data_IF_992477950119
#
_entry.id   IF_992477950119
#
_cell.length_a   1.000
_cell.length_b   1.000
_cell.length_c   1.000
_cell.angle_alpha   90.00
_cell.angle_beta   90.00
_cell.angle_gamma   90.00
#
_symmetry.space_group_name_H-M   'P 1'
#
loop_
_entity.id
_entity.type
_entity.pdbx_description
1 polymer ?
#
# COMPACT_ATOMS: atom_id res chain seq x y z
N UNK A 1 17.06 12.25 -11.78
CA UNK A 1 17.36 12.91 -10.47
C UNK A 1 16.73 14.27 -9.94
N UNK A 2 17.74 15.52 -10.80
CA UNK A 2 17.46 17.00 -9.86
C UNK A 2 15.98 17.12 -10.36
N UNK A 3 15.95 17.03 -11.64
CA UNK A 3 14.23 17.52 -11.50
C UNK A 3 12.92 17.03 -11.22
N UNK A 4 13.08 15.42 -10.71
CA UNK A 4 12.29 15.04 -9.43
C UNK A 4 12.52 15.36 -8.15
N UNK A 5 13.56 15.78 -8.18
CA UNK A 5 13.70 16.21 -6.12
C UNK A 5 13.22 18.27 -6.46
N UNK A 6 13.18 18.91 -7.56
CA UNK A 6 13.00 20.02 -7.52
C UNK A 6 11.28 20.36 -7.75
N UNK A 7 10.52 19.38 -8.33
CA UNK A 7 9.50 18.85 -8.18
C UNK A 7 8.59 18.63 -6.79
N UNK A 8 9.63 17.74 -6.17
CA UNK A 8 9.09 17.69 -4.78
C UNK A 8 9.67 18.98 -3.82
N UNK A 9 10.46 19.59 -3.92
CA UNK A 9 11.24 20.71 -3.11
C UNK A 9 11.11 21.41 -4.33
N UNK A 10 10.13 22.09 -5.09
CA UNK A 10 10.46 23.44 -5.19
C UNK A 10 10.82 24.37 -4.89
N UNK A 11 11.57 25.35 -5.42
CA UNK A 11 12.49 27.00 -4.79
C UNK A 11 11.08 27.90 -5.70
N UNK A 12 10.33 27.20 -6.48
CA UNK A 12 9.27 28.25 -7.02
C UNK A 12 7.64 27.48 -7.35
N UNK A 13 7.10 28.16 -7.07
CA UNK A 13 5.96 27.92 -7.29
C UNK A 13 4.62 29.01 -7.62
N UNK A 14 3.77 28.27 -8.59
CA UNK A 14 2.63 29.16 -9.08
C UNK A 14 1.89 30.29 -8.00
N UNK A 15 1.05 30.96 -8.40
CA UNK A 15 -0.19 31.69 -7.64
C UNK A 15 -0.75 30.83 -6.53
N UNK A 16 -1.36 29.36 -6.79
CA UNK A 16 -1.98 28.84 -6.67
C UNK A 16 -1.55 27.78 -5.94
N UNK A 17 -0.02 27.83 -5.60
CA UNK A 17 1.12 27.04 -4.99
C UNK A 17 1.39 25.67 -5.11
N UNK A 18 1.30 25.85 -6.88
CA UNK A 18 2.08 24.13 -7.18
C UNK A 18 3.47 24.39 -7.37
N UNK A 19 3.85 23.40 -7.87
CA UNK A 19 5.25 23.75 -7.90
C UNK A 19 5.64 23.86 -9.85
N UNK A 20 6.52 25.21 -9.75
CA UNK A 20 6.34 25.49 -11.07
C UNK A 20 7.73 24.27 -12.00
N UNK A 21 7.73 24.32 -13.45
CA UNK A 21 8.61 23.42 -14.02
C UNK A 21 10.21 24.46 -13.87
N UNK A 22 11.36 23.08 -13.42
CA UNK A 22 12.42 23.47 -12.78
C UNK A 22 12.97 24.16 -14.23
N UNK A 23 14.09 25.35 -14.20
CA UNK A 23 14.47 25.50 -14.96
C UNK A 23 15.97 25.02 -15.61
N UNK A 24 16.30 25.36 -16.61
CA UNK A 24 17.53 24.35 -16.37
C UNK A 24 18.68 24.65 -15.82
N UNK A 25 18.86 25.48 -15.39
CA UNK A 25 20.13 26.51 -14.83
C UNK A 25 19.94 26.01 -12.98
N UNK A 26 18.76 25.82 -12.95
CA UNK A 26 18.14 25.15 -11.65
C UNK A 26 18.50 23.41 -11.73
N UNK A 27 18.62 22.79 -12.72
CA UNK A 27 18.82 21.23 -13.12
C UNK A 27 20.09 21.63 -13.19
N UNK A 28 20.69 22.52 -13.76
CA UNK A 28 22.20 22.17 -13.80
C UNK A 28 23.25 22.07 -12.54
N UNK A 29 22.57 23.55 -11.50
CA UNK A 29 23.11 23.82 -10.48
C UNK A 29 23.25 22.35 -9.40
N UNK A 30 22.02 21.61 -9.48
CA UNK A 30 22.32 19.93 -9.04
C UNK A 30 22.89 19.28 -9.17
N UNK A 31 22.97 19.02 -10.71
CA UNK A 31 23.01 17.86 -11.64
C UNK A 31 25.44 18.35 -11.46
N UNK A 32 25.57 19.66 -11.34
CA UNK A 32 26.80 19.58 -11.72
C UNK A 32 27.16 19.86 -10.40
N UNK A 33 26.85 19.30 -9.13
CA UNK A 33 27.25 19.45 -8.01
C UNK A 33 27.63 17.65 -7.45
N UNK A 34 28.30 17.29 -7.43
CA UNK A 34 28.64 15.70 -7.14
C UNK A 34 27.77 15.38 -5.49
N UNK A 35 28.25 16.41 -4.44
CA UNK A 35 27.88 16.31 -3.21
C UNK A 35 26.12 16.19 -3.01
N UNK A 36 25.71 17.20 -4.21
CA UNK A 36 24.11 17.59 -3.44
C UNK A 36 23.67 16.66 -4.40
N UNK A 37 23.95 15.75 -6.12
CA UNK A 37 23.79 14.64 -5.89
C UNK A 37 23.58 13.54 -5.20
N UNK A 38 24.51 13.05 -4.61
CA UNK A 38 24.86 12.07 -3.62
C UNK A 38 23.61 12.17 -2.56
N UNK A 39 23.15 13.40 -2.02
CA UNK A 39 22.33 13.55 -1.09
C UNK A 39 21.21 13.39 -0.87
N UNK A 40 20.74 14.01 -2.67
CA UNK A 40 19.61 13.55 -3.38
C UNK A 40 19.10 12.43 -3.36
N UNK A 41 19.86 11.83 -3.93
CA UNK A 41 20.02 10.12 -4.45
C UNK A 41 19.53 9.78 -2.81
N UNK A 42 20.13 9.83 -2.00
CA UNK A 42 19.62 8.93 -0.76
C UNK A 42 18.76 9.92 -0.03
N UNK A 43 18.51 11.12 -0.12
CA UNK A 43 16.82 11.33 0.44
C UNK A 43 15.77 10.87 -0.55
N UNK A 44 16.00 10.75 -2.07
CA UNK A 44 14.75 10.29 -3.03
C UNK A 44 14.70 8.59 -2.62
N UNK A 45 15.45 7.73 -1.82
CA UNK A 45 15.20 6.56 -1.96
C UNK A 45 14.81 6.26 -0.47
N UNK A 46 14.91 7.20 -0.02
CA UNK A 46 14.52 7.38 1.77
C UNK A 46 12.63 7.30 1.77
N UNK A 47 12.12 5.60 2.43
CA UNK A 47 10.90 6.55 2.71
C UNK A 47 10.70 7.36 3.79
N UNK A 48 11.43 7.55 5.09
CA UNK A 48 11.32 8.07 6.11
C UNK A 48 11.32 10.15 5.76
N UNK A 49 12.27 9.83 4.45
CA UNK A 49 12.32 11.03 4.05
C UNK A 49 11.11 11.63 2.71
N UNK A 50 10.53 10.40 2.52
CA UNK A 50 9.10 10.59 1.41
C UNK A 50 8.04 10.81 2.51
N UNK A 51 7.97 10.09 3.50
CA UNK A 51 7.33 10.51 4.93
C UNK A 51 7.04 11.81 5.80
N UNK A 52 8.26 12.24 5.65
CA UNK A 52 8.57 13.89 6.46
C UNK A 52 8.07 14.88 5.34
N UNK A 53 8.03 14.52 4.17
CA UNK A 53 7.70 15.91 3.26
C UNK A 53 5.68 15.55 3.34
N UNK A 54 5.58 14.06 2.82
CA UNK A 54 4.28 14.21 2.83
C UNK A 54 3.42 14.65 4.16
N UNK A 55 3.81 14.11 5.13
CA UNK A 55 3.40 14.54 6.67
C UNK A 55 3.28 15.97 6.86
N UNK A 56 4.51 16.63 6.41
CA UNK A 56 4.45 18.12 6.58
C UNK A 56 3.55 18.96 6.03
N UNK A 57 2.97 18.68 4.39
CA UNK A 57 2.61 19.09 3.74
C UNK A 57 1.17 19.10 3.86
N UNK A 58 0.21 17.51 4.65
CA UNK A 58 -0.92 17.42 4.68
C UNK A 58 -0.99 17.89 6.01
N UNK A 59 0.04 18.24 7.31
CA UNK A 59 -0.20 19.07 8.39
C UNK A 59 -0.15 20.63 8.36
N UNK A 60 0.41 20.82 7.03
CA UNK A 60 -0.05 22.40 6.62
C UNK A 60 -0.78 22.97 6.25
N UNK A 61 -1.88 22.08 5.60
CA UNK A 61 -2.87 22.13 4.63
C UNK A 61 -3.88 22.12 5.53
N UNK A 62 -4.43 20.90 6.35
CA UNK A 62 -5.59 20.34 7.58
C UNK A 62 -5.19 21.82 8.43
N UNK A 63 -4.04 22.30 9.29
CA UNK A 63 -4.00 23.36 9.95
C UNK A 63 -4.53 24.53 8.73
N UNK A 64 -4.15 24.93 8.29
CA UNK A 64 -4.69 25.99 7.34
C UNK A 64 -5.80 26.26 7.59
N UNK A 65 -6.91 24.91 6.90
CA UNK A 65 -8.16 24.72 6.47
C UNK A 65 -8.90 24.65 8.28
N UNK A 66 -8.02 24.50 8.98
CA UNK A 66 -8.87 24.24 10.35
C UNK A 66 -8.66 25.69 11.44
N UNK A 67 -7.95 26.61 10.52
CA UNK A 67 -7.48 28.12 11.27
C UNK A 67 -6.49 27.35 12.52
N UNK A 68 -6.39 26.35 12.54
CA UNK A 68 -4.86 26.03 13.80
C UNK A 68 -3.66 26.07 13.67
N UNK A 69 -2.94 25.97 15.17
CA UNK A 69 -1.75 25.79 14.52
C UNK A 69 -1.08 24.77 15.45
N UNK A 70 -0.06 24.05 15.37
CA UNK A 70 1.04 23.04 15.79
C UNK A 70 1.00 21.69 15.06
N UNK A 71 1.00 20.63 16.05
CA UNK A 71 1.35 19.19 15.89
C UNK A 71 0.18 19.01 15.35
N UNK A 72 0.19 18.00 14.27
CA UNK A 72 -1.67 17.33 13.39
C UNK A 72 -0.92 15.93 13.66
N UNK A 73 0.05 15.31 13.55
CA UNK A 73 0.23 14.04 13.63
C UNK A 73 0.92 13.78 14.83
N UNK A 74 0.35 12.51 15.27
CA UNK A 74 1.80 11.70 16.59
C UNK A 74 2.41 11.72 15.85
N UNK A 75 3.84 11.56 16.71
CA UNK A 75 5.07 11.12 16.93
C UNK A 75 5.61 10.32 15.31
N UNK A 76 6.04 8.85 15.07
CA UNK A 76 6.47 8.43 14.62
C UNK A 76 5.40 7.27 13.71
N UNK A 77 5.71 7.42 11.96
CA UNK A 77 5.31 6.48 11.52
C UNK A 77 5.76 4.92 11.59
N UNK A 78 4.75 4.37 11.69
CA UNK A 78 5.60 2.45 11.31
C UNK A 78 5.06 1.73 9.89
N UNK A 79 6.62 1.33 10.00
CA UNK A 79 7.03 0.47 8.62
C UNK A 79 7.37 -0.95 8.54
N UNK A 80 6.24 -1.44 7.84
CA UNK A 80 6.78 -2.82 8.13
C UNK A 80 6.90 -3.65 6.47
N UNK A 81 8.51 -4.09 6.97
CA UNK A 81 8.60 -4.79 5.21
C UNK A 81 7.59 -6.26 5.17
N UNK A 82 7.39 -6.37 3.89
CA UNK A 82 5.94 -7.79 3.94
C UNK A 82 7.57 -8.46 2.64
N UNK A 83 7.41 -9.71 3.23
CA UNK A 83 8.29 -10.39 2.65
C UNK A 83 8.10 -11.93 1.43
N UNK A 84 7.03 -11.85 1.79
CA UNK A 84 6.28 -12.74 0.97
C UNK A 84 4.91 -12.72 0.79
N UNK A 85 3.89 -13.44 -0.08
CA UNK A 85 2.70 -12.97 -0.72
C UNK A 85 2.32 -13.51 0.58
N UNK A 86 1.85 -14.29 1.19
CA UNK A 86 0.73 -14.60 2.06
C UNK A 86 0.44 -13.22 3.27
N UNK A 87 1.30 -12.76 3.43
CA UNK A 87 1.41 -11.67 4.66
C UNK A 87 1.32 -10.42 3.65
N UNK A 88 1.76 -10.14 2.39
CA UNK A 88 0.78 -9.14 1.57
C UNK A 88 -0.08 -9.41 1.38
N UNK A 89 -1.26 -10.37 1.11
CA UNK A 89 -2.45 -10.37 1.04
C UNK A 89 -2.78 -10.45 2.13
N UNK A 90 -2.62 -10.59 3.26
CA UNK A 90 -3.09 -10.03 4.46
C UNK A 90 -3.18 -8.48 5.24
N UNK A 91 -2.26 -7.89 4.72
CA UNK A 91 -1.63 -6.70 5.07
C UNK A 91 -2.58 -5.82 4.45
N UNK A 92 -2.85 -6.37 2.59
CA UNK A 92 -4.11 -5.92 1.84
C UNK A 92 -5.59 -5.74 2.55
N UNK A 93 -5.96 -7.17 2.70
CA UNK A 93 -7.23 -7.57 3.44
C UNK A 93 -7.09 -6.38 4.46
N UNK A 94 -6.05 -6.50 5.73
CA UNK A 94 -5.97 -5.40 6.94
C UNK A 94 -6.59 -4.19 6.67
N UNK A 95 -6.64 -3.48 5.55
CA UNK A 95 -6.61 -1.88 5.10
C UNK A 95 -7.58 -2.19 4.53
N UNK A 96 -8.45 -2.99 3.76
CA UNK A 96 -9.43 -2.57 3.15
C UNK A 96 -10.51 -2.61 3.57
N UNK A 97 -10.26 -3.90 4.85
CA UNK A 97 -11.30 -4.46 5.84
C UNK A 97 -11.23 -3.80 6.80
N UNK A 98 -10.50 -2.35 7.06
CA UNK A 98 -10.45 -2.09 8.15
C UNK A 98 -11.86 -0.51 8.65
N UNK A 99 -12.90 0.03 8.15
CA UNK A 99 -13.89 0.15 7.97
C UNK A 99 -15.03 -0.48 8.48
N UNK A 100 -14.98 -2.26 8.00
CA UNK A 100 -15.48 -2.98 8.37
C UNK A 100 -15.59 -3.10 9.92
N UNK A 101 -14.13 -3.51 10.01
CA UNK A 101 -13.26 -4.30 11.43
C UNK A 101 -13.91 -3.09 12.60
N UNK A 102 -13.87 -1.73 11.88
CA UNK A 102 -13.83 -0.37 12.80
C UNK A 102 -15.61 -0.89 12.69
N UNK A 103 -16.63 -1.32 12.73
CA UNK A 103 -17.78 -0.90 12.67
C UNK A 103 -18.44 -0.08 11.83
N UNK A 104 -17.60 0.59 11.03
CA UNK A 104 -17.85 2.02 9.92
C UNK A 104 -19.00 2.01 9.02
N UNK A 105 -18.57 0.61 8.59
CA UNK A 105 -19.20 0.30 7.39
C UNK A 105 -19.38 -1.31 7.65
N UNK A 106 -21.00 -1.61 6.87
CA UNK A 106 -21.07 -3.17 6.74
C UNK A 106 -21.03 -4.00 5.21
N UNK A 107 -20.52 -2.89 4.46
CA UNK A 107 -19.76 -3.70 3.00
C UNK A 107 -18.75 -2.90 2.71
N UNK A 108 -18.49 -3.52 1.29
CA UNK A 108 -17.10 -3.53 1.02
C UNK A 108 -17.52 -1.80 -0.11
N UNK A 109 -18.57 -1.77 -0.75
CA UNK A 109 -19.00 -0.09 -1.11
C UNK A 109 -19.02 0.47 -0.11
N UNK A 110 -19.65 0.30 0.63
CA UNK A 110 -19.74 1.06 2.07
C UNK A 110 -18.44 2.11 2.66
N UNK A 111 -17.30 1.16 2.39
CA UNK A 111 -16.37 1.19 2.87
C UNK A 111 -15.32 2.40 2.60
N UNK A 112 -16.06 3.43 3.00
CA UNK A 112 -15.46 5.42 2.38
C UNK A 112 -14.55 5.46 2.87
N UNK A 113 -13.61 6.21 1.28
CA UNK A 113 -12.12 6.57 1.32
C UNK A 113 -11.30 5.05 1.29
N UNK A 114 -11.94 3.84 0.93
CA UNK A 114 -10.51 2.47 1.08
C UNK A 114 -10.58 2.87 -0.53
N UNK A 115 -9.49 1.66 -1.00
CA UNK A 115 -9.05 1.17 -2.39
C UNK A 115 -10.23 0.20 -2.74
N UNK A 116 -10.40 -0.67 -1.80
CA UNK A 116 -11.89 -1.88 -2.16
C UNK A 116 -13.16 -0.86 -3.11
N UNK A 117 -13.45 0.16 -2.11
CA UNK A 117 -14.61 0.94 -2.40
C UNK A 117 -14.28 1.72 -4.02
N UNK A 118 -12.78 2.06 -4.16
CA UNK A 118 -13.00 2.62 -5.41
C UNK A 118 -12.59 1.78 -6.56
N UNK A 119 -11.97 0.50 -6.07
CA UNK A 119 -11.96 -0.19 -7.35
C UNK A 119 -13.41 -1.08 -7.71
N UNK A 120 -14.24 -1.44 -6.70
CA UNK A 120 -15.63 -1.38 -7.18
C UNK A 120 -16.46 0.01 -7.52
N UNK A 121 -16.14 0.50 -7.46
CA UNK A 121 -16.94 2.28 -7.80
C UNK A 121 -16.52 1.83 -9.45
N UNK A 122 -14.92 1.97 -9.74
CA UNK A 122 -14.57 2.03 -11.09
C UNK A 122 -15.17 0.70 -11.86
N UNK A 123 -15.38 -0.52 -11.59
CA UNK A 123 -16.14 -1.71 -12.20
C UNK A 123 -17.85 -1.53 -12.87
N UNK A 124 -18.56 -0.79 -11.29
CA UNK A 124 -19.78 -0.43 -11.35
C UNK A 124 -19.84 0.69 -12.61
N UNK A 125 -18.90 2.04 -12.75
CA UNK A 125 -19.22 3.35 -13.51
C UNK A 125 -18.81 3.18 -15.13
N UNK A 126 -17.40 2.13 -14.76
CA UNK A 126 -16.55 1.91 -16.01
C UNK A 126 -16.93 0.51 -16.80
N UNK A 127 -18.47 0.18 -16.59
CA UNK A 127 -18.40 -1.04 -17.54
C UNK A 127 -18.57 -1.10 -19.23
N UNK A 128 -18.02 0.49 -19.41
CA UNK A 128 -17.64 -0.11 -20.88
C UNK A 128 -15.78 -0.44 -20.71
N UNK A 129 -15.85 -1.34 -21.27
CA UNK A 129 -13.97 -1.84 -21.47
C UNK A 129 -13.29 -0.80 -22.30
N UNK A 130 -14.03 0.31 -23.10
CA UNK A 130 -13.80 1.09 -24.67
C UNK A 130 -13.10 2.50 -23.37
N UNK A 131 -13.53 2.40 -21.88
CA UNK A 131 -12.53 3.77 -21.20
C UNK A 131 -11.25 3.50 -20.94
N UNK A 132 -10.42 4.54 -21.44
CA UNK A 132 -8.93 4.43 -21.17
C UNK A 132 -8.39 4.58 -19.63
N UNK A 133 -8.35 3.36 -19.37
CA UNK A 133 -7.48 3.37 -18.19
C UNK A 133 -6.83 4.49 -17.36
N UNK A 134 -6.30 5.83 -17.91
CA UNK A 134 -6.15 6.99 -17.01
C UNK A 134 -7.38 7.73 -17.10
N UNK A 135 -8.67 7.44 -17.51
CA UNK A 135 -9.93 8.12 -17.26
C UNK A 135 -10.65 7.45 -15.58
N UNK A 136 -10.38 5.67 -15.57
CA UNK A 136 -10.72 5.21 -14.36
C UNK A 136 -10.98 5.77 -13.10
N UNK A 137 -11.78 5.78 -12.21
CA UNK A 137 -12.01 6.07 -10.87
C UNK A 137 -10.92 5.70 -10.25
N UNK A 138 -9.97 4.33 -10.20
CA UNK A 138 -9.30 4.07 -9.44
C UNK A 138 -7.87 4.06 -10.37
N UNK A 139 -7.55 4.78 -11.33
CA UNK A 139 -6.29 4.62 -12.18
C UNK A 139 -4.99 5.36 -11.18
N UNK A 140 -5.28 5.87 -9.97
CA UNK A 140 -3.88 6.25 -8.74
C UNK A 140 -3.56 4.86 -8.18
N UNK A 141 -4.81 3.81 -8.13
CA UNK A 141 -4.51 2.66 -7.36
C UNK A 141 -3.71 1.67 -8.17
N UNK A 142 -2.39 1.05 -7.72
CA UNK A 142 -2.01 -0.05 -8.49
C UNK A 142 -2.91 -1.01 -8.79
N UNK A 143 -3.22 -1.50 -10.21
CA UNK A 143 -3.75 -3.01 -10.31
C UNK A 143 -3.13 -4.09 -9.46
N UNK A 144 -4.46 -5.26 -8.76
CA UNK A 144 -4.45 -5.98 -7.88
C UNK A 144 -3.07 -7.04 -8.61
N UNK A 145 -3.71 -7.59 -9.65
CA UNK A 145 -3.44 -8.61 -10.68
C UNK A 145 -1.67 -8.30 -11.56
N UNK A 146 -1.10 -8.73 -10.57
CA UNK A 146 0.42 -8.85 -11.61
C UNK A 146 0.52 -9.86 -12.44
N UNK A 147 1.13 -9.74 -13.36
CA UNK A 147 1.55 -10.94 -14.62
C UNK A 147 2.65 -11.30 -14.18
N UNK A 148 2.72 -12.46 -13.65
CA UNK A 148 4.12 -13.16 -13.00
C UNK A 148 4.45 -14.45 -14.53
N UNK A 149 3.86 -14.42 -15.11
CA UNK A 149 3.70 -15.39 -16.20
C UNK A 149 4.77 -14.75 -17.67
N UNK A 150 4.35 -13.77 -18.16
CA UNK A 150 4.67 -12.72 -19.31
C UNK A 150 5.49 -11.49 -19.17
N UNK A 151 5.04 -11.08 -17.70
CA UNK A 151 5.62 -10.17 -17.09
C UNK A 151 7.03 -10.00 -16.97
N UNK A 152 7.46 -8.28 -17.91
CA UNK A 152 9.19 -7.80 -17.61
C UNK A 152 9.28 -7.86 -16.03
N UNK A 153 10.69 -8.44 -16.08
CA UNK A 153 11.41 -8.37 -14.63
C UNK A 153 11.76 -6.85 -14.34
N UNK A 154 11.70 -6.79 -13.12
CA UNK A 154 11.82 -5.07 -12.81
C UNK A 154 10.63 -4.12 -12.16
N UNK A 155 11.08 -2.89 -12.28
CA UNK A 155 10.31 -1.92 -12.33
C UNK A 155 9.31 -1.43 -13.46
N UNK A 156 8.33 -1.54 -13.60
CA UNK A 156 6.92 -1.07 -14.20
C UNK A 156 6.63 0.62 -14.66
N UNK A 157 7.27 1.03 -14.40
CA UNK A 157 6.64 3.02 -14.29
C UNK A 157 5.14 3.27 -15.13
N UNK A 158 4.50 3.68 -14.22
CA UNK A 158 3.08 3.94 -14.73
C UNK A 158 3.48 4.69 -16.02
N UNK A 159 2.44 4.70 -16.70
CA UNK A 159 2.31 5.34 -18.32
C UNK A 159 1.99 6.83 -17.94
N UNK A 160 0.58 6.81 -17.06
CA UNK A 160 -0.29 7.99 -16.58
C UNK A 160 0.43 8.62 -15.87
N UNK A 161 1.32 8.21 -14.95
CA UNK A 161 1.79 9.58 -13.66
C UNK A 161 0.98 9.37 -12.69
N UNK A 162 -0.15 9.01 -12.63
CA UNK A 162 -1.33 8.63 -11.83
C UNK A 162 -0.64 8.06 -10.38
N UNK A 163 -0.12 7.00 -10.56
CA UNK A 163 0.44 5.95 -9.54
C UNK A 163 2.24 5.79 -10.30
N UNK A 164 2.38 5.34 -9.21
CA UNK A 164 4.29 4.66 -8.98
C UNK A 164 4.54 3.70 -9.82
N UNK A 165 3.81 2.73 -9.84
CA UNK A 165 3.74 1.22 -10.89
C UNK A 165 2.49 0.68 -11.64
N UNK A 166 2.71 0.62 -12.61
CA UNK A 166 1.63 -0.49 -13.88
C UNK A 166 1.18 -1.72 -13.18
N UNK A 167 2.70 -2.42 -12.37
CA UNK A 167 2.76 -3.83 -12.29
C UNK A 167 2.06 -4.98 -11.81
N UNK A 168 1.18 -4.10 -11.07
CA UNK A 168 -0.02 -5.03 -10.29
C UNK A 168 1.31 -5.69 -8.48
N UNK A 169 0.75 -6.39 -7.87
CA UNK A 169 0.67 -6.78 -6.67
C UNK A 169 0.30 -7.85 -6.16
N UNK A 170 -0.65 -8.65 -6.48
CA UNK A 170 -0.64 -9.90 -5.99
C UNK A 170 -1.49 -10.90 -7.06
N UNK A 171 -0.88 -12.44 -7.21
CA UNK A 171 -1.03 -13.06 -8.85
C UNK A 171 -2.41 -14.18 -8.12
N UNK A 172 -3.31 -12.64 -8.65
CA UNK A 172 -4.70 -13.27 -8.65
C UNK A 172 -5.76 -12.09 -9.03
N UNK A 173 -6.46 -12.79 -9.83
CA UNK A 173 -7.76 -11.38 -10.31
C UNK A 173 -8.08 -10.59 -9.64
N UNK A 174 -8.89 -9.19 -10.36
CA UNK A 174 -9.01 -8.10 -9.10
C UNK A 174 -10.23 -8.76 -8.65
N UNK A 175 -11.36 -9.49 -9.12
CA UNK A 175 -12.69 -10.26 -8.94
C UNK A 175 -12.28 -11.13 -7.61
N UNK A 176 -11.58 -12.21 -7.96
CA UNK A 176 -10.89 -13.07 -6.96
C UNK A 176 -10.48 -12.46 -5.84
N UNK A 177 -10.09 -11.32 -5.66
CA UNK A 177 -9.57 -10.52 -4.46
C UNK A 177 -10.52 -10.21 -3.96
N UNK A 178 -11.62 -9.24 -4.93
CA UNK A 178 -13.15 -8.67 -3.97
C UNK A 178 -13.24 -10.37 -3.28
N UNK A 179 -13.55 -11.03 -3.81
CA UNK A 179 -14.99 -12.54 -3.40
C UNK A 179 -13.96 -12.59 -1.93
N UNK A 180 -12.53 -12.32 -2.45
CA UNK A 180 -11.55 -13.09 -0.68
C UNK A 180 -12.09 -11.98 0.59
N UNK A 181 -12.00 -10.85 -0.17
CA UNK A 181 -12.34 -9.60 0.94
C UNK A 181 -14.29 -9.74 1.32
N UNK A 182 -14.58 -9.94 0.35
CA UNK A 182 -16.18 -10.55 1.34
C UNK A 182 -16.63 -10.94 1.85
N UNK A 183 -15.73 -12.62 1.52
CA UNK A 183 -15.70 -13.93 1.97
C UNK A 183 -15.05 -13.45 3.70
N UNK A 184 -14.05 -12.62 3.64
CA UNK A 184 -13.06 -12.75 4.98
C UNK A 184 -14.04 -11.43 5.95
N UNK A 185 -14.74 -10.66 5.05
CA UNK A 185 -15.56 -9.59 5.91
C UNK A 185 -16.86 -10.29 7.05
N UNK A 186 -17.23 -11.29 6.43
CA UNK A 186 -18.17 -12.16 7.06
C UNK A 186 -17.85 -12.92 7.86
N UNK A 187 -16.46 -13.31 7.69
CA UNK A 187 -15.85 -14.07 8.94
C UNK A 187 -16.14 -13.07 10.10
N UNK A 188 -15.19 -12.15 10.15
CA UNK A 188 -14.97 -10.86 10.63
C UNK A 188 -15.95 -10.42 11.88
N UNK A 189 -17.00 -10.69 10.87
CA UNK A 189 -18.66 -9.64 11.63
C UNK A 189 -20.05 -10.71 11.52
N UNK A 190 -19.47 -11.58 12.27
CA UNK A 190 -21.23 -12.41 11.88
C UNK A 190 -22.10 -11.75 12.09
N UNK A 191 -23.57 -12.13 11.30
CA UNK A 191 -24.54 -11.56 11.00
C UNK A 191 -24.29 -10.99 9.94
N UNK A 192 -23.77 -10.43 8.82
CA UNK A 192 -24.15 -9.56 7.54
C UNK A 192 -24.77 -10.43 6.87
N UNK A 193 -25.81 -9.95 6.28
CA UNK A 193 -26.96 -10.71 5.52
C UNK A 193 -25.90 -11.16 4.12
N UNK A 194 -26.85 -12.62 4.04
CA UNK A 194 -26.26 -13.28 2.81
C UNK A 194 -24.99 -14.89 3.43
N UNK A 195 -25.89 -15.81 2.99
CA UNK A 195 -24.53 -17.22 3.48
C UNK A 195 -22.99 -16.81 3.11
N UNK A 196 -22.34 -17.22 3.85
CA UNK A 196 -21.08 -16.98 3.78
C UNK A 196 -20.92 -18.09 3.06
N UNK A 197 -20.08 -18.06 1.72
CA UNK A 197 -19.53 -19.42 1.15
C UNK A 197 -18.56 -20.25 2.01
N UNK A 198 -19.37 -21.63 2.18
CA UNK A 198 -18.60 -22.80 2.53
C UNK A 198 -17.08 -22.88 2.67
N UNK A 199 -16.98 -22.54 1.22
CA UNK A 199 -15.50 -22.97 0.61
C UNK A 199 -14.29 -22.10 0.57
N UNK A 200 -13.50 -22.59 1.58
CA UNK A 200 -12.16 -21.79 1.58
C UNK A 200 -11.81 -21.15 0.29
N UNK A 201 -11.57 -19.54 -0.13
CA UNK A 201 -10.90 -19.11 -1.21
C UNK A 201 -9.95 -19.89 -1.80
N UNK A 202 -9.66 -19.97 -3.08
CA UNK A 202 -8.65 -20.57 -3.88
C UNK A 202 -7.38 -20.12 -4.00
N UNK A 203 -7.25 -19.01 -3.42
CA UNK A 203 -5.85 -18.34 -3.27
C UNK A 203 -5.56 -18.44 -1.36
N UNK A 204 -6.57 -19.10 -0.77
CA UNK A 204 -5.90 -19.73 0.50
C UNK A 204 -5.61 -20.43 0.28
N UNK A 205 -6.28 -21.10 -0.04
CA UNK A 205 -5.72 -22.89 0.05
C UNK A 205 -4.61 -22.96 -0.73
N UNK A 206 -4.09 -22.53 -1.71
CA UNK A 206 -2.85 -22.32 -2.61
C UNK A 206 -1.98 -21.74 -1.70
N UNK A 207 -2.06 -20.81 -0.45
CA UNK A 207 -1.22 -20.64 -0.02
C UNK A 207 -1.03 -21.29 1.20
N UNK A 208 -2.00 -22.36 1.68
CA UNK A 208 -1.90 -23.12 2.99
C UNK A 208 -2.04 -22.75 3.99
N UNK A 209 -3.50 -21.76 4.39
CA UNK A 209 -3.68 -20.66 4.92
C UNK A 209 -5.15 -21.23 5.16
N UNK A 210 -5.85 -22.08 6.86
CA UNK A 210 -7.07 -21.89 6.98
C UNK A 210 -7.87 -20.98 7.01
N UNK A 211 -8.97 -21.05 7.46
CA UNK A 211 -9.80 -20.25 7.87
C UNK A 211 -9.45 -19.32 9.08
N UNK A 212 -9.41 -20.37 10.22
CA UNK A 212 -8.84 -19.39 11.82
C UNK A 212 -7.30 -18.82 11.39
N UNK A 213 -6.56 -19.17 10.57
CA UNK A 213 -5.03 -18.53 10.42
C UNK A 213 -5.45 -17.41 9.97
N UNK A 214 -6.25 -17.77 8.91
CA UNK A 214 -6.31 -16.64 7.91
C UNK A 214 -7.20 -15.13 8.82
N UNK A 215 -8.26 -15.58 9.39
CA UNK A 215 -8.97 -14.64 9.74
C UNK A 215 -8.06 -14.11 11.00
N UNK A 216 -7.39 -14.67 11.80
CA UNK A 216 -6.31 -14.08 12.74
C UNK A 216 -5.49 -13.28 12.19
N UNK A 217 -4.95 -13.60 10.74
CA UNK A 217 -3.58 -12.54 9.96
C UNK A 217 -4.21 -11.39 9.93
N UNK A 218 -5.51 -11.14 8.77
CA UNK A 218 -6.38 -10.03 8.89
C UNK A 218 -6.47 -9.35 10.21
N UNK A 219 -7.33 -9.77 11.17
CA UNK A 219 -7.96 -8.69 12.21
C UNK A 219 -6.97 -8.70 12.86
N UNK A 220 -5.56 -9.29 13.25
CA UNK A 220 -4.54 -8.62 14.40
C UNK A 220 -3.49 -8.06 13.35
N UNK A 221 -2.98 -8.40 11.70
CA UNK A 221 -2.43 -7.81 11.43
C UNK A 221 -0.91 -6.94 11.78
N UNK A 222 -1.60 -5.73 12.16
CA UNK A 222 -0.78 -4.38 13.07
C UNK A 222 0.04 -4.77 14.06
N UNK A 223 -0.59 -6.21 15.24
CA UNK A 223 -0.21 -6.80 16.51
C UNK A 223 0.63 -7.90 16.23
N UNK A 224 0.50 -8.35 15.13
CA UNK A 224 1.26 -9.74 15.04
C UNK A 224 2.57 -9.41 14.47
N UNK A 225 2.46 -7.84 13.17
CA UNK A 225 3.88 -8.20 12.42
C UNK A 225 3.93 -6.52 13.04
N UNK A 226 5.18 -6.30 12.95
CA UNK A 226 6.12 -4.90 13.45
C UNK A 226 6.88 -4.41 12.33
N UNK A 227 8.05 -4.97 12.49
CA UNK A 227 9.24 -4.45 11.41
C UNK A 227 9.02 -5.36 10.04
N UNK A 228 8.70 -6.41 9.88
CA UNK A 228 8.58 -7.18 9.25
C UNK A 228 7.41 -7.90 9.56
N UNK A 229 6.67 -8.36 8.06
CA UNK A 229 5.47 -9.84 7.97
C UNK A 229 5.96 -10.32 6.79
N UNK A 230 5.98 -11.80 7.02
CA UNK A 230 6.29 -12.69 6.50
C UNK A 230 6.10 -14.26 7.51
N UNK A 231 6.26 -15.14 6.20
CA UNK A 231 6.56 -16.45 6.87
C UNK A 231 8.43 -16.77 7.81
N UNK A 232 8.18 -17.59 8.80
CA UNK A 232 9.75 -17.52 9.37
C UNK A 232 10.83 -18.22 8.43
N UNK A 233 10.17 -18.72 7.12
CA UNK A 233 11.12 -19.24 6.53
C UNK A 233 11.75 -18.34 5.41
N UNK A 234 10.97 -17.22 5.22
CA UNK A 234 10.91 -16.17 4.15
C UNK A 234 11.59 -14.91 5.30
N UNK A 235 11.68 -14.81 6.41
CA UNK A 235 12.00 -13.83 7.59
C UNK A 235 13.49 -14.16 8.28
N UNK A 236 13.97 -15.38 8.38
CA UNK A 236 15.25 -15.82 9.28
C UNK A 236 16.38 -15.74 8.30
N UNK A 237 16.18 -16.08 7.22
CA UNK A 237 17.84 -15.51 6.28
C UNK A 237 18.31 -13.74 6.11
N UNK A 238 16.92 -12.80 6.17
CA UNK A 238 16.62 -11.62 6.77
C UNK A 238 17.60 -10.88 7.80
N UNK A 239 18.21 -9.39 7.14
CA UNK A 239 18.51 -9.02 8.21
C UNK A 239 18.58 -7.37 7.95
N UNK A 240 18.14 -6.75 8.73
CA UNK A 240 17.84 -5.20 8.97
C UNK A 240 18.96 -4.47 7.76
N UNK A 241 18.35 -3.39 7.31
CA UNK A 241 19.42 -2.60 6.59
C UNK A 241 20.60 -1.69 7.60
N UNK A 242 19.82 -1.58 8.60
CA UNK A 242 20.26 -0.14 9.23
C UNK A 242 21.28 -0.86 10.38
N UNK A 243 20.96 -1.74 11.00
CA UNK A 243 21.34 -2.66 11.98
C UNK A 243 22.31 -3.77 11.91
N UNK A 244 21.82 -4.41 10.68
CA UNK A 244 22.59 -5.72 10.62
C UNK A 244 21.87 -6.89 11.16
N UNK A 245 21.34 -6.57 12.11
CA UNK A 245 20.47 -7.74 13.06
C UNK A 245 19.40 -8.33 12.56
N UNK A 246 19.26 -9.83 12.86
CA UNK A 246 18.15 -10.39 12.57
C UNK A 246 17.11 -9.58 12.63
N UNK A 247 15.70 -10.15 11.91
CA UNK A 247 14.04 -9.44 12.30
C UNK A 247 14.10 -11.02 13.01
N UNK A 248 12.85 -10.38 14.09
CA UNK A 248 12.60 -11.26 15.22
C UNK A 248 10.58 -11.34 14.91
N UNK A 249 10.19 -12.18 14.54
CA UNK A 249 8.71 -12.54 14.50
C UNK A 249 8.62 -12.63 15.91
N UNK A 250 7.09 -12.38 16.44
CA UNK A 250 6.71 -12.28 17.38
C UNK A 250 5.79 -14.23 17.52
N UNK A 251 5.78 -14.29 18.80
CA UNK A 251 5.63 -15.99 18.70
C UNK A 251 4.37 -16.55 18.07
N UNK A 252 3.67 -15.44 18.24
CA UNK A 252 1.94 -15.93 17.82
C UNK A 252 2.14 -15.94 16.02
N UNK A 253 2.78 -14.84 16.12
CA UNK A 253 2.64 -15.02 14.08
C UNK A 253 3.57 -16.19 13.69
N UNK A 254 4.75 -15.85 14.60
CA UNK A 254 5.44 -17.48 13.82
C UNK A 254 4.37 -18.95 14.20
N UNK A 255 3.96 -18.81 15.22
CA UNK A 255 2.88 -20.40 14.94
C UNK A 255 1.69 -20.42 14.60
N UNK A 256 1.12 -19.48 13.97
CA UNK A 256 0.27 -18.94 12.96
C UNK A 256 1.08 -19.73 11.51
N UNK A 257 2.47 -19.07 11.37
CA UNK A 257 2.39 -19.43 9.60
C UNK A 257 3.55 -20.43 9.84
N UNK A 258 3.99 -21.02 10.34
CA UNK A 258 4.50 -22.08 10.32
C UNK A 258 3.75 -23.07 10.10
N UNK A 259 3.64 -24.17 8.92
CA UNK A 259 3.44 -25.03 8.18
C UNK A 259 2.84 -25.65 9.98
N UNK A 260 1.53 -26.91 9.97
CA UNK A 260 1.27 -27.31 10.69
C UNK A 260 1.17 -28.48 9.42
N UNK A 261 2.20 -29.52 9.48
CA UNK A 261 2.46 -30.65 8.81
C UNK A 261 0.80 -31.59 8.42
#
# INVERSE_FOLDING_TARGET
MARRWMMICPHRRSSDGLPLPPTEAEIRSIAGCPVKCGDIRKRLSSISWWMRLLCQRVAMRANLEDEESGHFFQDRFHATRIVDEASLLACAAYVDLNPIRAAMAETLEQSNHTSVQRRIEAITADQDERVPVAKRRDNFLSPVAIDERSGEIGPCVSKTGKRCSDKGFLPMSLEDYLETLDWTARQIAPGKPGKTPADLPPVLKRLGLDTKTWCELVSDFGRLFCTVAGRPESIDPLRSHRTHRRYHLRRRARELLTQAD
#
